data_IF_904959305643
#
_entry.id   IF_904959305643
#
_cell.length_a   1.000
_cell.length_b   1.000
_cell.length_c   1.000
_cell.angle_alpha   90.00
_cell.angle_beta   90.00
_cell.angle_gamma   90.00
#
_symmetry.space_group_name_H-M   'P 1'
#
loop_
_entity.id
_entity.type
_entity.pdbx_description
1 polymer ?
#
# COMPACT_ATOMS: atom_id res chain seq x y z
N UNK A 1 -20.83 18.45 18.21
CA UNK A 1 -19.80 16.80 17.92
C UNK A 1 -20.54 15.94 17.53
N UNK A 2 -20.09 15.58 16.52
CA UNK A 2 -20.98 14.05 15.58
C UNK A 2 -20.12 13.13 16.16
N UNK A 3 -20.58 12.10 16.42
CA UNK A 3 -19.88 10.97 16.60
C UNK A 3 -19.39 10.05 15.39
N UNK A 4 -18.01 9.76 15.22
CA UNK A 4 -17.60 8.40 14.65
C UNK A 4 -18.05 7.70 14.78
N UNK A 5 -18.78 6.80 14.20
CA UNK A 5 -19.39 5.50 13.99
C UNK A 5 -20.60 5.11 13.11
N UNK A 6 -20.96 6.24 11.93
CA UNK A 6 -21.85 5.21 10.96
C UNK A 6 -21.28 4.08 10.07
N UNK A 7 -21.91 2.61 10.71
CA UNK A 7 -21.55 1.79 9.84
C UNK A 7 -22.03 1.48 8.45
N UNK A 8 -21.75 1.92 7.32
CA UNK A 8 -21.61 1.99 6.05
C UNK A 8 -21.91 0.39 5.37
N UNK A 9 -23.45 -0.55 5.90
CA UNK A 9 -23.76 -2.01 5.42
C UNK A 9 -24.16 -1.97 3.96
N UNK A 10 -22.81 -2.65 3.84
CA UNK A 10 -22.96 -3.29 2.60
C UNK A 10 -22.20 -4.44 2.36
N UNK A 11 -22.63 -6.01 2.91
CA UNK A 11 -21.67 -7.26 2.92
C UNK A 11 -20.57 -6.84 1.92
N UNK A 12 -19.62 -6.39 2.29
CA UNK A 12 -18.80 -5.57 1.01
C UNK A 12 -17.92 -6.77 0.25
N UNK A 13 -17.63 -6.69 -0.81
CA UNK A 13 -16.64 -6.71 -1.78
C UNK A 13 -15.44 -6.79 -1.19
N UNK A 14 -14.26 -7.44 -0.81
CA UNK A 14 -13.20 -7.19 -0.07
C UNK A 14 -11.95 -7.46 -0.90
N UNK A 15 -10.97 -6.63 -0.84
CA UNK A 15 -9.28 -7.05 -1.06
C UNK A 15 -9.04 -7.76 -0.49
N UNK A 16 -9.00 -9.27 -0.92
CA UNK A 16 -8.17 -10.80 0.00
C UNK A 16 -6.93 -10.98 -0.80
N UNK A 17 -6.99 -10.87 -1.83
CA UNK A 17 -5.13 -10.86 -2.07
C UNK A 17 -4.70 -9.70 -3.11
N UNK A 18 -3.73 -9.34 -2.71
CA UNK A 18 -2.60 -7.96 -3.20
C UNK A 18 -1.19 -9.01 -3.83
N UNK A 19 -1.17 -9.05 -4.76
CA UNK A 19 -0.22 -9.17 -5.26
C UNK A 19 0.66 -8.13 -6.13
N UNK A 20 2.02 -8.07 -5.54
CA UNK A 20 2.89 -7.19 -6.04
C UNK A 20 4.17 -7.20 -6.82
N UNK A 21 4.08 -6.76 -8.25
CA UNK A 21 5.57 -7.52 -9.29
C UNK A 21 6.15 -6.64 -9.69
N UNK A 22 7.73 -6.31 -8.75
CA UNK A 22 8.57 -5.51 -9.07
C UNK A 22 9.23 -5.41 -10.35
N UNK A 23 9.78 -4.33 -10.68
CA UNK A 23 10.29 -3.50 -11.81
C UNK A 23 11.74 -3.50 -11.89
N UNK A 24 12.43 -3.55 -10.62
CA UNK A 24 14.04 -2.51 -10.23
C UNK A 24 15.42 -3.89 -10.63
N UNK A 25 14.93 -3.52 -12.17
CA UNK A 25 15.55 -4.78 -12.55
C UNK A 25 17.61 -4.22 -12.45
N UNK A 26 17.59 -3.02 -12.21
CA UNK A 26 19.09 -2.45 -11.99
C UNK A 26 19.51 -2.36 -10.26
N UNK A 27 18.80 -3.16 -10.00
CA UNK A 27 19.00 -3.63 -8.20
C UNK A 27 19.13 -4.82 -7.69
N UNK A 28 19.90 -5.73 -8.77
CA UNK A 28 20.28 -7.09 -8.54
C UNK A 28 21.64 -7.23 -7.95
N UNK A 29 21.91 -8.05 -6.70
CA UNK A 29 22.55 -7.96 -6.42
C UNK A 29 24.44 -8.45 -6.64
N UNK A 30 24.77 -8.75 -7.98
CA UNK A 30 25.87 -9.56 -8.78
C UNK A 30 26.82 -8.13 -8.92
N UNK A 31 25.87 -6.88 -9.40
CA UNK A 31 27.13 -6.04 -9.84
C UNK A 31 26.18 -4.44 -9.33
N UNK A 32 25.20 -4.17 -9.24
CA UNK A 32 24.61 -3.18 -8.66
C UNK A 32 23.88 -3.57 -7.72
N UNK A 33 24.51 -3.85 -6.56
CA UNK A 33 23.12 -4.16 -5.19
C UNK A 33 22.45 -2.93 -4.70
N UNK A 34 21.19 -3.83 -4.24
CA UNK A 34 20.45 -3.19 -3.50
C UNK A 34 20.80 -3.85 -1.75
N UNK A 35 21.02 -2.91 -1.18
CA UNK A 35 20.92 -3.06 0.30
C UNK A 35 20.00 -2.62 1.48
N UNK A 36 19.52 -3.10 2.21
CA UNK A 36 18.71 -2.79 3.07
C UNK A 36 18.75 -1.34 4.25
N UNK A 37 20.08 -1.82 4.48
CA UNK A 37 20.44 -0.86 5.58
C UNK A 37 20.31 0.63 4.50
N UNK A 38 21.10 0.80 3.45
CA UNK A 38 21.87 1.54 2.50
C UNK A 38 20.19 2.50 1.57
N UNK A 39 19.71 1.43 0.83
CA UNK A 39 18.84 1.62 -0.05
C UNK A 39 16.62 1.83 0.25
N UNK A 40 16.86 0.78 1.42
CA UNK A 40 15.53 0.85 2.13
C UNK A 40 14.21 0.55 0.98
N UNK A 41 13.14 0.91 1.07
CA UNK A 41 12.03 0.68 -0.32
C UNK A 41 11.35 -0.76 0.36
N UNK A 42 11.98 -1.50 1.34
CA UNK A 42 11.13 -2.57 1.15
C UNK A 42 9.94 -2.86 1.76
N UNK A 43 9.17 -4.18 1.09
CA UNK A 43 7.62 -4.12 1.58
C UNK A 43 7.97 -4.66 2.75
N UNK A 44 7.55 -4.47 4.55
CA UNK A 44 7.34 -5.49 5.52
C UNK A 44 5.73 -5.90 5.58
N UNK A 45 5.82 -6.98 5.76
CA UNK A 45 5.34 -7.75 6.24
C UNK A 45 5.38 -8.07 7.88
N UNK A 46 3.73 -7.73 8.37
CA UNK A 46 3.62 -8.31 9.72
C UNK A 46 3.05 -9.28 10.29
N UNK A 47 3.52 -10.62 10.63
CA UNK A 47 2.88 -11.37 11.29
C UNK A 47 1.83 -11.16 12.60
N UNK A 48 0.76 -11.98 12.04
CA UNK A 48 -0.57 -11.67 12.81
C UNK A 48 -0.06 -12.22 14.11
N UNK A 49 0.15 -11.89 15.09
CA UNK A 49 0.71 -12.85 15.87
C UNK A 49 -0.66 -12.25 17.48
N UNK A 50 -0.75 -12.83 18.51
CA UNK A 50 -1.87 -12.69 19.40
C UNK A 50 -0.91 -12.49 20.64
N UNK A 51 0.56 -12.27 20.58
CA UNK A 51 0.82 -12.46 21.97
C UNK A 51 2.01 -10.92 21.96
N UNK A 52 1.95 -9.69 21.50
CA UNK A 52 2.49 -8.75 21.41
C UNK A 52 3.67 -8.81 20.82
N UNK A 53 4.72 -9.49 20.47
CA UNK A 53 5.96 -9.42 19.43
C UNK A 53 5.73 -8.87 18.51
N UNK A 54 5.62 -7.84 17.47
CA UNK A 54 5.48 -7.84 16.25
C UNK A 54 6.89 -8.40 15.43
N UNK A 55 6.71 -9.14 15.07
CA UNK A 55 7.79 -9.71 14.22
C UNK A 55 7.24 -9.45 12.81
N UNK A 56 8.15 -9.14 12.04
CA UNK A 56 7.87 -8.95 10.95
C UNK A 56 8.98 -9.45 9.98
N UNK A 57 8.46 -9.38 8.66
CA UNK A 57 9.22 -9.90 7.21
C UNK A 57 9.76 -9.05 6.42
N UNK A 58 10.73 -8.43 5.68
CA UNK A 58 11.08 -7.28 4.83
C UNK A 58 11.58 -8.07 3.68
N UNK A 59 10.59 -7.73 2.29
CA UNK A 59 10.65 -7.96 1.27
C UNK A 59 11.59 -6.99 0.19
N UNK A 60 12.81 -7.36 -0.10
CA UNK A 60 13.50 -6.14 -1.34
C UNK A 60 12.62 -6.28 -2.36
N UNK A 61 12.71 -5.03 -2.63
CA UNK A 61 11.82 -4.87 -3.79
C UNK A 61 12.40 -5.18 -5.79
N UNK A 62 13.26 -6.01 -5.49
CA UNK A 62 13.86 -6.74 -7.05
C UNK A 62 12.91 -7.35 -7.98
N UNK A 63 13.53 -6.49 -9.27
CA UNK A 63 13.50 -6.83 -10.32
C UNK A 63 12.64 -8.36 -10.60
N UNK A 64 11.95 -8.57 -11.05
CA UNK A 64 11.32 -9.95 -11.64
C UNK A 64 11.19 -10.87 -10.27
N UNK A 65 10.67 -9.84 -8.94
CA UNK A 65 9.97 -10.88 -8.01
C UNK A 65 8.51 -10.25 -8.00
N UNK A 66 7.42 -11.45 -7.59
CA UNK A 66 6.29 -11.61 -7.30
C UNK A 66 6.23 -11.69 -6.05
N UNK A 67 5.41 -10.61 -5.19
CA UNK A 67 4.58 -10.67 -3.93
C UNK A 67 3.28 -11.35 -4.00
N UNK A 68 2.79 -12.30 -3.30
CA UNK A 68 1.41 -12.45 -3.44
C UNK A 68 1.35 -12.66 -1.70
N UNK A 69 0.01 -11.84 -1.18
CA UNK A 69 -0.39 -12.08 0.19
C UNK A 69 -1.74 -11.76 0.59
N UNK A 70 -1.78 -12.49 1.66
CA UNK A 70 -3.75 -11.94 1.93
C UNK A 70 -3.44 -10.98 2.40
N UNK A 71 -4.25 -9.56 1.95
CA UNK A 71 -4.20 -8.18 1.98
C UNK A 71 -5.51 -8.27 3.28
N UNK A 72 -6.03 -9.09 3.82
CA UNK A 72 -7.31 -9.36 4.86
C UNK A 72 -6.73 -9.61 5.96
N UNK A 73 -5.49 -10.24 6.28
CA UNK A 73 -5.01 -10.91 6.82
C UNK A 73 -3.79 -10.55 7.54
N UNK A 74 -2.62 -9.90 6.60
CA UNK A 74 -1.38 -9.46 6.68
C UNK A 74 -1.36 -8.03 6.53
N UNK A 75 -1.08 -7.69 7.87
CA UNK A 75 -0.76 -5.90 7.89
C UNK A 75 0.80 -5.95 6.95
N UNK A 76 0.64 -4.45 6.46
CA UNK A 76 2.21 -4.66 5.21
C UNK A 76 2.56 -2.63 5.60
N UNK A 77 3.30 -2.23 5.18
CA UNK A 77 3.69 -1.24 4.97
C UNK A 77 5.23 -1.07 3.69
N UNK A 78 5.27 -0.37 3.41
CA UNK A 78 6.69 0.02 2.43
C UNK A 78 7.58 1.29 3.13
N UNK A 79 8.42 0.78 3.01
CA UNK A 79 9.50 0.98 4.04
C UNK A 79 10.23 2.37 2.83
N UNK A 80 10.35 3.84 3.18
CA UNK A 80 11.13 4.39 2.61
C UNK A 80 12.26 4.79 2.04
N UNK A 81 12.61 4.68 0.20
CA UNK A 81 13.88 4.97 0.07
C UNK A 81 14.79 5.90 0.94
N UNK A 82 15.90 5.41 0.78
CA UNK A 82 17.06 5.94 1.87
C UNK A 82 18.01 7.05 0.79
N UNK A 83 17.31 6.93 -0.64
CA UNK A 83 18.77 7.26 -1.32
C UNK A 83 17.58 7.90 -3.09
N UNK A 84 17.86 9.30 -3.13
CA UNK A 84 17.33 9.97 -4.05
C UNK A 84 17.64 9.05 -5.80
N UNK A 85 18.67 8.32 -5.80
CA UNK A 85 19.02 8.29 -7.39
C UNK A 85 18.29 6.92 -7.57
N UNK A 86 17.84 6.37 -6.94
CA UNK A 86 16.89 5.37 -7.10
C UNK A 86 15.42 5.25 -7.10
N UNK A 87 15.02 4.78 -8.15
CA UNK A 87 13.27 4.74 -8.37
C UNK A 87 12.53 3.42 -8.18
N UNK A 88 11.55 3.39 -7.38
CA UNK A 88 11.10 2.48 -6.59
C UNK A 88 9.97 1.92 -7.44
N UNK A 89 9.83 1.21 -8.56
CA UNK A 89 8.82 0.65 -9.63
C UNK A 89 8.22 -0.95 -9.04
N UNK A 90 6.62 -0.53 -9.03
CA UNK A 90 5.79 -2.05 -8.92
C UNK A 90 4.68 -2.13 -9.49
N UNK A 91 3.75 -3.31 -9.93
CA UNK A 91 3.04 -3.37 -10.22
C UNK A 91 1.94 -4.03 -9.28
N UNK A 92 0.70 -3.50 -9.06
CA UNK A 92 -0.15 -3.91 -7.96
C UNK A 92 -1.52 -4.43 -8.40
N UNK A 93 -1.42 -5.79 -7.55
CA UNK A 93 -2.85 -6.10 -8.38
C UNK A 93 -3.79 -6.21 -7.16
N UNK A 94 -5.13 -6.07 -7.06
CA UNK A 94 -5.78 -6.64 -5.87
C UNK A 94 -6.97 -7.58 -6.22
N UNK A 95 -7.26 -8.92 -5.65
CA UNK A 95 -7.97 -9.66 -6.05
C UNK A 95 -8.70 -9.73 -5.45
N UNK A 96 -10.50 -9.52 -5.26
CA UNK A 96 -11.38 -9.36 -4.57
C UNK A 96 -12.19 -10.25 -4.46
N UNK A 97 -12.92 -11.01 -2.93
CA UNK A 97 -13.63 -11.55 -2.92
C UNK A 97 -15.09 -11.29 -1.85
N UNK A 98 -16.03 -11.55 -1.92
CA UNK A 98 -17.39 -11.52 -1.25
C UNK A 98 -17.56 -13.27 -0.16
N UNK A 99 -16.84 -12.69 1.37
CA UNK A 99 -16.86 -13.85 1.88
C UNK A 99 -18.13 -13.96 2.34
N UNK A 100 -19.11 -15.08 2.23
CA UNK A 100 -20.49 -15.80 2.58
C UNK A 100 -20.42 -15.96 4.11
N UNK A 101 -19.54 -15.79 4.81
CA UNK A 101 -19.46 -16.03 6.46
C UNK A 101 -18.22 -14.81 7.05
N UNK A 102 -18.33 -13.67 8.22
CA UNK A 102 -17.76 -13.19 8.66
C UNK A 102 -17.67 -13.73 10.02
N UNK A 103 -16.36 -14.22 10.36
CA UNK A 103 -16.18 -14.00 11.64
C UNK A 103 -15.58 -12.84 11.68
N UNK A 104 -15.90 -12.00 13.42
CA UNK A 104 -15.35 -11.13 13.41
C UNK A 104 -14.36 -10.68 13.62
N UNK A 105 -13.54 -10.15 12.81
CA UNK A 105 -12.64 -9.14 12.45
C UNK A 105 -11.90 -9.00 13.72
N UNK A 106 -11.12 -9.32 14.79
CA UNK A 106 -10.76 -8.57 16.04
C UNK A 106 -10.87 -7.50 15.73
N UNK A 107 -10.91 -6.25 16.09
CA UNK A 107 -10.98 -5.10 16.02
C UNK A 107 -9.55 -4.60 16.52
N UNK A 108 -8.52 -4.96 16.03
CA UNK A 108 -6.88 -4.59 16.97
C UNK A 108 -6.80 -3.00 15.88
N UNK A 109 -6.66 -1.88 17.28
CA UNK A 109 -6.45 -0.43 16.68
C UNK A 109 -5.44 -0.69 15.60
N UNK A 110 -5.49 0.22 14.51
CA UNK A 110 -4.59 0.17 13.72
C UNK A 110 -3.51 0.80 14.36
N UNK A 111 -2.24 0.23 13.93
CA UNK A 111 -0.73 0.81 14.74
C UNK A 111 -0.69 2.48 14.16
N UNK A 112 -0.23 2.67 15.08
CA UNK A 112 -0.21 4.28 14.72
C UNK A 112 1.23 4.52 13.86
N UNK A 113 1.20 5.20 13.07
CA UNK A 113 2.13 5.83 12.16
C UNK A 113 3.50 6.09 13.01
N UNK A 114 4.29 5.04 12.96
CA UNK A 114 5.96 4.74 13.13
C UNK A 114 6.31 6.74 13.57
N UNK A 115 6.60 6.75 14.40
CA UNK A 115 7.54 8.09 14.66
C UNK A 115 9.05 8.37 13.74
N UNK A 116 8.82 8.93 13.18
CA UNK A 116 9.69 9.22 12.16
C UNK A 116 11.15 9.47 12.59
N UNK A 117 11.93 8.80 12.00
CA UNK A 117 13.95 8.49 12.52
C UNK A 117 13.92 10.04 12.64
N UNK A 118 14.90 10.94 13.63
CA UNK A 118 15.26 12.38 13.61
C UNK A 118 15.98 12.12 11.90
N UNK A 119 15.53 13.37 11.33
CA UNK A 119 15.96 13.70 9.91
C UNK A 119 17.16 13.91 10.21
N UNK A 120 18.25 12.91 9.14
CA UNK A 120 19.47 13.38 9.32
C UNK A 120 20.24 14.20 7.98
N UNK A 121 19.47 14.37 7.02
CA UNK A 121 19.70 15.00 5.81
C UNK A 121 18.63 16.38 5.38
N UNK A 122 18.78 17.46 5.64
CA UNK A 122 17.30 18.59 5.50
C UNK A 122 17.12 18.82 4.25
N UNK A 123 17.90 18.93 3.27
CA UNK A 123 17.26 19.79 2.39
C UNK A 123 16.55 19.12 1.27
N UNK A 124 17.19 17.72 0.65
CA UNK A 124 16.38 16.91 -0.61
C UNK A 124 15.02 16.13 -0.08
N UNK A 125 14.74 15.64 1.52
CA UNK A 125 13.75 14.93 1.75
C UNK A 125 12.71 16.10 2.38
N UNK A 126 12.71 17.51 2.14
CA UNK A 126 11.76 18.29 2.25
C UNK A 126 11.20 18.53 1.39
N UNK A 127 11.52 17.72 0.43
CA UNK A 127 10.88 18.08 -1.17
C UNK A 127 10.80 16.84 -1.44
N UNK A 128 10.93 16.00 -0.80
CA UNK A 128 10.45 14.67 -1.67
C UNK A 128 9.12 14.50 -1.84
N UNK A 129 8.78 13.78 -3.00
CA UNK A 129 7.29 13.26 -3.37
C UNK A 129 7.21 12.37 -3.29
N UNK A 130 5.60 11.87 -3.34
CA UNK A 130 5.19 10.00 -3.17
C UNK A 130 4.31 10.28 -4.86
N UNK A 131 4.44 9.73 -5.57
CA UNK A 131 3.22 9.84 -6.79
C UNK A 131 2.77 8.19 -6.90
N UNK A 132 1.65 8.01 -7.04
CA UNK A 132 0.94 7.22 -6.93
C UNK A 132 -0.40 6.95 -8.01
N UNK A 133 -0.23 6.26 -8.90
CA UNK A 133 -0.66 6.00 -10.00
C UNK A 133 -1.45 4.84 -10.07
N UNK A 134 -2.90 4.58 -9.62
CA UNK A 134 -3.53 3.68 -9.45
C UNK A 134 -4.73 4.06 -11.03
N UNK A 135 -4.14 2.61 -11.59
CA UNK A 135 -5.26 2.04 -12.73
C UNK A 135 -6.68 1.43 -12.24
N UNK A 136 -7.59 2.19 -11.93
CA UNK A 136 -8.68 1.39 -11.75
C UNK A 136 -9.92 1.44 -12.28
N UNK A 137 -9.73 0.04 -12.36
CA UNK A 137 -10.60 -1.00 -13.13
C UNK A 137 -11.66 -1.37 -12.20
N UNK A 138 -12.84 -1.13 -12.27
CA UNK A 138 -14.33 -2.02 -11.74
C UNK A 138 -14.17 -1.89 -10.42
N UNK A 139 -13.43 -0.76 -9.68
CA UNK A 139 -12.68 -0.79 -8.18
C UNK A 139 -13.79 0.07 -7.24
N UNK A 140 -14.60 -1.12 -6.49
CA UNK A 140 -15.28 -0.19 -5.32
C UNK A 140 -14.51 0.89 -4.56
N UNK A 141 -13.33 -0.34 -3.81
CA UNK A 141 -12.04 0.43 -2.84
C UNK A 141 -11.32 1.39 -3.20
N UNK A 142 -11.73 2.24 -4.36
CA UNK A 142 -10.24 3.19 -4.53
C UNK A 142 -10.80 4.43 -4.03
N UNK A 143 -12.15 4.64 -4.06
CA UNK A 143 -12.42 6.01 -2.91
C UNK A 143 -11.70 6.26 -1.69
N UNK A 144 -12.08 4.74 -1.07
CA UNK A 144 -12.41 4.71 0.61
C UNK A 144 -10.89 4.51 0.68
N UNK A 145 -10.03 3.88 -0.18
CA UNK A 145 -8.92 3.45 0.00
C UNK A 145 -8.04 5.23 -0.27
N UNK A 146 -8.03 6.09 -1.14
CA UNK A 146 -7.48 7.42 -1.60
C UNK A 146 -8.20 8.04 0.07
N UNK A 147 -9.11 7.80 0.72
CA UNK A 147 -9.42 8.82 1.56
C UNK A 147 -8.50 8.32 3.23
N UNK A 148 -8.58 6.74 3.22
CA UNK A 148 -7.35 6.12 4.21
C UNK A 148 -6.32 6.69 4.17
N UNK A 149 -5.51 7.01 3.10
CA UNK A 149 -4.16 7.00 2.50
C UNK A 149 -4.40 8.57 3.20
N UNK A 150 -4.87 9.43 2.46
CA UNK A 150 -4.47 10.65 2.50
C UNK A 150 -4.91 11.05 4.70
N UNK A 151 -5.87 10.58 4.92
CA UNK A 151 -5.83 10.52 6.42
C UNK A 151 -4.96 10.59 7.51
N UNK A 152 -4.28 8.93 6.74
CA UNK A 152 -3.43 8.79 7.66
C UNK A 152 -1.86 8.81 7.57
N UNK A 153 -1.52 9.56 6.45
CA UNK A 153 -0.32 10.23 5.80
C UNK A 153 0.03 11.24 6.79
N UNK A 154 1.33 11.22 7.40
CA UNK A 154 2.10 11.51 8.36
C UNK A 154 2.61 13.33 7.24
N UNK A 155 2.35 13.24 6.24
CA UNK A 155 2.79 14.51 5.17
C UNK A 155 1.62 14.38 3.73
N UNK A 156 0.69 14.88 3.94
CA UNK A 156 -0.74 14.40 3.11
C UNK A 156 -0.45 15.43 1.64
N UNK A 157 0.69 16.88 2.10
CA UNK A 157 0.66 17.72 1.01
C UNK A 157 1.85 16.61 0.15
N UNK A 158 2.97 15.95 0.03
CA UNK A 158 3.46 15.26 -0.79
C UNK A 158 2.96 14.05 -1.24
N UNK A 159 1.67 13.89 -1.11
CA UNK A 159 1.06 12.57 -2.00
C UNK A 159 0.50 13.56 -3.55
N UNK A 160 0.65 12.83 -4.71
CA UNK A 160 -0.01 12.91 -5.71
C UNK A 160 -0.38 11.81 -6.54
N UNK A 161 -1.91 11.82 -6.73
CA UNK A 161 -2.47 10.42 -6.85
C UNK A 161 -3.06 11.18 -8.36
N UNK A 162 -2.54 10.16 -9.23
CA UNK A 162 -3.14 10.32 -11.11
C UNK A 162 -4.40 8.93 -11.33
N UNK A 163 -5.38 8.90 -11.16
CA UNK A 163 -6.13 7.90 -11.11
C UNK A 163 -6.67 7.98 -12.69
N UNK A 164 -6.45 6.61 -13.28
CA UNK A 164 -7.16 6.72 -14.45
C UNK A 164 -8.28 5.44 -14.17
N UNK A 165 -9.54 6.42 -14.13
CA UNK A 165 -11.20 5.90 -14.20
C UNK A 165 -11.33 4.98 -15.91
N UNK A 166 -11.85 3.89 -15.87
CA UNK A 166 -12.22 3.20 -17.19
C UNK A 166 -13.78 3.32 -16.65
N UNK A 167 -14.46 4.55 -17.14
CA UNK A 167 -15.61 4.28 -17.31
C UNK A 167 -16.37 2.97 -18.44
N UNK A 168 -17.29 2.79 -18.14
CA UNK A 168 -18.37 2.08 -18.92
C UNK A 168 -19.13 2.99 -19.84
N UNK A 169 -19.06 2.93 -21.34
CA UNK A 169 -19.74 3.50 -21.79
C UNK A 169 -21.27 2.57 -21.26
N UNK A 170 -22.13 3.21 -20.66
CA UNK A 170 -23.63 2.42 -20.77
C UNK A 170 -24.17 2.65 -22.43
N UNK A 171 -23.90 1.60 -22.85
CA UNK A 171 -24.64 0.81 -24.88
C UNK A 171 -25.82 2.08 -24.41
N UNK A 172 -25.38 2.83 -25.41
CA UNK A 172 -27.26 3.91 -25.20
C UNK A 172 -28.22 3.15 -26.23
N UNK A 173 -28.89 2.68 -25.21
CA UNK A 173 -30.21 2.46 -25.47
C UNK A 173 -30.74 2.91 -27.34
N UNK A 174 -30.68 2.10 -27.97
CA UNK A 174 -31.24 2.37 -29.14
C UNK A 174 -32.51 2.69 -29.18
N UNK A 175 -32.96 3.92 -28.97
CA UNK A 175 -34.56 4.33 -29.24
C UNK A 175 -34.77 4.60 -30.93
#
# INVERSE_FOLDING_TARGET
GRKCGEQWGKKGVGRIVTAVYYLNTGWRCAEGRWDREDDGGCLRLYDPEENGTNKYSDVAPLGDRLVIFRSDQVEHEVLPLKTDDKKRMAITVWLYHTPKNISKRPSHPLPLPLPSPPMQDSNHIANATIFVSIPSYRDPETIPTLRSLYTQATYPSRLYVGIVWQLLWEDEEEV
#
